data_IF_551931376109
#
_entry.id   IF_551931376109
#
_cell.length_a   1.000
_cell.length_b   1.000
_cell.length_c   1.000
_cell.angle_alpha   90.00
_cell.angle_beta   90.00
_cell.angle_gamma   90.00
#
_symmetry.space_group_name_H-M   'P 1'
#
loop_
_entity.id
_entity.type
_entity.pdbx_description
1 polymer ?
#
# COMPACT_ATOMS: atom_id res chain seq x y z
N UNK A 1 12.40 -23.61 12.58
CA UNK A 1 13.33 -23.49 13.39
C UNK A 1 13.61 -24.17 14.82
N UNK A 2 14.49 -24.27 15.22
CA UNK A 2 14.42 -24.95 17.05
C UNK A 2 14.31 -23.38 17.72
N UNK A 3 13.61 -23.02 18.58
CA UNK A 3 13.14 -22.22 19.56
C UNK A 3 14.91 -21.89 20.16
N UNK A 4 15.40 -22.88 20.46
CA UNK A 4 16.74 -22.62 20.99
C UNK A 4 17.76 -21.51 20.70
N UNK A 5 17.62 -21.07 19.01
CA UNK A 5 19.06 -20.36 18.58
C UNK A 5 18.65 -18.96 18.30
N UNK A 6 17.14 -18.35 19.20
CA UNK A 6 17.03 -16.96 19.72
C UNK A 6 17.39 -16.88 20.88
N UNK A 7 17.49 -17.60 21.52
CA UNK A 7 17.34 -17.58 23.53
C UNK A 7 18.43 -16.76 23.64
N UNK A 8 19.10 -15.82 23.41
CA UNK A 8 19.89 -14.56 23.52
C UNK A 8 19.36 -13.66 23.86
N UNK A 9 17.77 -13.32 22.90
CA UNK A 9 17.40 -12.24 22.04
C UNK A 9 16.49 -12.28 23.27
N UNK A 10 16.33 -10.94 23.72
CA UNK A 10 14.99 -11.00 24.82
C UNK A 10 13.85 -10.85 24.42
N UNK A 11 13.01 -11.22 24.86
CA UNK A 11 11.76 -11.72 24.10
C UNK A 11 10.83 -13.24 24.78
N UNK A 12 9.38 -12.96 24.69
CA UNK A 12 9.02 -14.36 25.00
C UNK A 12 8.42 -14.67 23.69
N UNK A 13 8.24 -16.33 23.41
CA UNK A 13 7.42 -17.01 22.32
C UNK A 13 6.45 -17.45 23.06
N UNK A 14 4.81 -16.70 22.56
CA UNK A 14 3.40 -17.03 23.20
C UNK A 14 3.29 -18.58 22.70
N UNK A 15 2.75 -19.38 23.30
CA UNK A 15 1.83 -20.43 23.01
C UNK A 15 1.75 -20.30 21.59
N UNK A 16 2.19 -21.61 20.64
CA UNK A 16 1.61 -21.57 18.89
C UNK A 16 1.71 -19.72 18.57
N UNK A 17 2.27 -18.79 19.04
CA UNK A 17 2.31 -17.99 18.56
C UNK A 17 0.56 -16.95 18.98
N UNK A 18 -0.68 -17.42 19.27
CA UNK A 18 -1.86 -17.20 18.97
C UNK A 18 -1.88 -15.82 19.93
N UNK A 19 -1.18 -15.64 21.03
CA UNK A 19 -1.73 -14.25 21.44
C UNK A 19 -1.11 -12.90 20.64
N UNK A 20 -0.11 -13.55 20.44
CA UNK A 20 0.68 -12.13 19.68
C UNK A 20 0.12 -11.90 18.65
N UNK A 21 -0.28 -13.23 17.45
CA UNK A 21 -0.49 -12.91 16.53
C UNK A 21 -1.77 -12.65 16.17
N UNK A 22 -2.90 -12.65 17.18
CA UNK A 22 -4.05 -12.02 17.20
C UNK A 22 -3.94 -10.45 18.18
N UNK A 23 -2.92 -9.75 18.50
CA UNK A 23 -2.49 -8.34 19.28
C UNK A 23 -2.02 -8.05 17.78
N UNK A 24 -1.09 -8.12 17.36
CA UNK A 24 -0.89 -7.98 16.01
C UNK A 24 -1.94 -7.67 14.72
N UNK A 25 -2.74 -8.51 14.43
CA UNK A 25 -4.10 -7.98 13.74
C UNK A 25 -5.18 -6.56 14.46
N UNK A 26 -4.98 -6.82 15.46
CA UNK A 26 -6.19 -5.38 16.06
C UNK A 26 -5.25 -4.53 16.55
N UNK A 27 -4.12 -4.23 16.86
CA UNK A 27 -3.51 -3.34 17.45
C UNK A 27 -1.61 -3.55 17.44
N UNK A 28 -1.06 -3.64 16.73
CA UNK A 28 0.10 -3.64 16.63
C UNK A 28 0.98 -2.80 17.03
N UNK A 29 0.72 -1.79 16.75
CA UNK A 29 1.46 -0.46 17.32
C UNK A 29 1.58 -0.86 18.83
N UNK A 30 0.44 -1.32 20.06
CA UNK A 30 0.64 -1.03 21.32
C UNK A 30 0.94 -2.35 21.51
N UNK A 31 1.07 -3.36 20.85
CA UNK A 31 1.87 -5.01 21.01
C UNK A 31 3.09 -4.63 21.43
N UNK A 32 3.63 -3.70 19.78
CA UNK A 32 4.95 -3.20 19.83
C UNK A 32 5.83 -2.35 20.69
N UNK A 33 4.70 -1.59 20.98
CA UNK A 33 5.50 -0.69 22.60
C UNK A 33 5.24 -1.36 23.83
N UNK A 34 4.60 -2.63 24.17
CA UNK A 34 4.31 -3.32 25.24
C UNK A 34 5.71 -4.46 25.38
N UNK A 35 5.98 -4.86 24.38
CA UNK A 35 7.11 -5.46 23.86
C UNK A 35 8.38 -4.50 24.38
N UNK A 36 8.98 -3.77 23.57
CA UNK A 36 9.62 -2.44 23.60
C UNK A 36 9.65 -2.22 24.85
N UNK A 37 8.69 -1.85 25.59
CA UNK A 37 9.13 -1.73 27.23
C UNK A 37 9.73 -2.40 27.92
N UNK A 38 9.09 -4.12 27.54
CA UNK A 38 9.49 -4.92 28.72
C UNK A 38 11.31 -5.13 28.35
N UNK A 39 11.60 -5.55 26.80
CA UNK A 39 12.54 -6.31 26.71
C UNK A 39 13.36 -5.44 25.73
N UNK A 40 13.28 -4.14 25.48
CA UNK A 40 14.25 -3.15 25.13
C UNK A 40 13.96 -2.77 23.68
N UNK A 41 14.64 -2.21 22.56
CA UNK A 41 14.47 -2.25 21.28
C UNK A 41 14.66 -3.46 20.19
N UNK A 42 15.00 -4.35 20.61
CA UNK A 42 15.34 -5.71 19.97
C UNK A 42 14.63 -6.55 20.68
N UNK A 43 13.92 -7.40 20.20
CA UNK A 43 13.26 -9.03 20.71
C UNK A 43 12.84 -9.07 20.21
N UNK A 44 12.40 -10.58 20.23
CA UNK A 44 11.33 -12.13 20.05
C UNK A 44 10.05 -11.69 20.41
N UNK A 45 9.18 -12.32 19.24
CA UNK A 45 7.99 -12.78 19.31
C UNK A 45 7.35 -13.80 18.46
N UNK A 46 6.40 -13.97 18.84
CA UNK A 46 5.68 -15.02 17.54
C UNK A 46 4.62 -14.22 16.53
N UNK A 47 4.90 -14.62 15.59
CA UNK A 47 3.75 -14.87 14.25
C UNK A 47 3.28 -15.65 13.41
N UNK A 48 2.02 -16.22 13.81
CA UNK A 48 1.69 -17.73 12.92
C UNK A 48 2.42 -18.78 13.32
N UNK A 49 2.77 -18.80 14.65
CA UNK A 49 3.08 -19.92 15.14
C UNK A 49 5.10 -19.84 14.90
N UNK A 50 5.41 -18.73 14.10
CA UNK A 50 7.14 -19.17 14.05
C UNK A 50 7.30 -17.71 14.91
N UNK A 51 9.09 -18.17 15.44
CA UNK A 51 9.48 -16.91 15.93
C UNK A 51 9.35 -15.95 14.80
N UNK A 52 10.09 -14.50 15.61
CA UNK A 52 10.49 -13.01 15.18
C UNK A 52 10.55 -12.10 15.97
N UNK A 53 12.16 -12.15 14.79
CA UNK A 53 12.72 -10.35 16.15
C UNK A 53 12.34 -9.20 15.54
N UNK A 54 11.84 -8.68 16.32
CA UNK A 54 11.35 -6.86 15.71
C UNK A 54 12.74 -6.43 16.37
N UNK A 55 12.67 -5.52 15.25
CA UNK A 55 13.68 -4.49 15.04
C UNK A 55 13.28 -2.96 15.24
N UNK A 56 13.27 -2.42 16.33
CA UNK A 56 13.07 -0.65 16.72
C UNK A 56 13.97 0.45 16.35
N UNK A 57 15.14 -0.01 16.26
CA UNK A 57 16.14 1.05 16.00
C UNK A 57 16.07 2.09 15.11
N UNK A 58 16.14 3.05 14.73
CA UNK A 58 16.00 4.17 13.82
C UNK A 58 16.94 3.27 12.33
N UNK A 59 17.59 2.89 12.42
CA UNK A 59 18.29 2.59 11.34
C UNK A 59 17.96 0.94 10.84
N UNK A 60 17.30 0.26 11.60
CA UNK A 60 16.50 -0.93 11.51
C UNK A 60 16.09 -1.18 9.74
N UNK A 61 15.22 -0.05 9.59
CA UNK A 61 14.43 -0.29 8.30
C UNK A 61 15.79 -0.25 7.15
N UNK A 62 17.07 0.68 7.40
CA UNK A 62 17.82 0.83 6.35
C UNK A 62 18.54 -0.28 6.27
N UNK A 63 19.21 -1.18 7.60
CA UNK A 63 19.61 -2.49 7.36
C UNK A 63 18.83 -3.65 6.83
N UNK A 64 17.76 -3.50 6.78
CA UNK A 64 16.57 -4.80 6.83
C UNK A 64 16.25 -4.85 5.12
N UNK A 65 16.62 -3.84 4.44
CA UNK A 65 15.80 -3.48 3.07
C UNK A 65 16.99 -2.76 2.12
N UNK A 66 17.62 -2.41 2.35
CA UNK A 66 18.78 -1.46 1.99
C UNK A 66 20.75 -1.99 1.50
N UNK A 67 20.98 -1.94 3.62
CA UNK A 67 22.40 -2.35 3.03
C UNK A 67 22.42 -3.99 3.11
N UNK A 68 21.52 -4.79 3.14
CA UNK A 68 22.41 -6.05 2.89
C UNK A 68 21.37 -6.51 1.89
N UNK A 69 20.88 -6.45 0.57
CA UNK A 69 20.06 -6.95 -0.35
C UNK A 69 19.82 -8.54 -0.89
N UNK A 70 20.93 -8.96 -0.96
CA UNK A 70 21.52 -10.46 -1.08
C UNK A 70 21.12 -11.31 -0.08
N UNK A 71 21.10 -11.03 1.30
CA UNK A 71 21.14 -11.79 2.53
C UNK A 71 19.73 -11.47 3.00
N UNK A 72 18.94 -10.90 2.97
CA UNK A 72 17.22 -10.42 3.28
C UNK A 72 16.25 -11.12 2.15
N UNK A 73 15.90 -11.90 2.11
CA UNK A 73 14.70 -12.13 1.28
C UNK A 73 13.22 -11.58 1.78
N UNK A 74 12.28 -11.71 1.10
CA UNK A 74 11.08 -11.19 0.78
C UNK A 74 9.90 -12.04 0.98
N UNK A 75 10.19 -13.14 -0.11
CA UNK A 75 9.12 -14.20 -0.34
C UNK A 75 8.66 -15.38 0.88
N UNK A 76 9.57 -15.28 1.55
CA UNK A 76 8.98 -15.94 2.74
C UNK A 76 8.24 -15.88 4.03
N UNK A 77 8.21 -14.33 4.72
CA UNK A 77 8.14 -13.63 5.10
C UNK A 77 6.12 -13.58 4.59
N UNK A 78 6.50 -13.16 3.38
CA UNK A 78 4.56 -12.57 2.81
C UNK A 78 4.05 -14.39 2.43
N UNK A 79 4.72 -15.39 2.22
CA UNK A 79 4.12 -16.43 2.03
C UNK A 79 3.36 -17.22 3.12
N UNK A 80 3.70 -16.15 4.88
CA UNK A 80 3.05 -16.65 5.47
C UNK A 80 1.54 -15.94 5.15
N UNK A 81 1.24 -15.55 4.83
CA UNK A 81 -0.01 -14.66 4.57
C UNK A 81 -0.88 -14.67 3.43
N UNK A 82 -0.34 -14.86 2.12
CA UNK A 82 -0.56 -14.31 1.05
C UNK A 82 -0.02 -15.69 0.36
N UNK A 83 0.58 -16.89 0.03
CA UNK A 83 1.07 -18.02 -0.79
C UNK A 83 0.11 -18.33 -1.72
N UNK A 84 -1.52 -18.59 -0.81
CA UNK A 84 -2.27 -19.31 -1.26
C UNK A 84 -3.22 -18.27 -2.21
N UNK A 85 -3.36 -16.88 -1.77
CA UNK A 85 -3.93 -16.75 -2.17
C UNK A 85 -3.94 -15.37 -3.38
N UNK A 86 -1.85 -14.98 -3.56
CA UNK A 86 -1.12 -14.51 -4.63
C UNK A 86 0.04 -15.24 -4.56
N UNK A 87 0.35 -16.46 -5.34
CA UNK A 87 1.21 -17.40 -4.94
C UNK A 87 2.77 -16.87 -5.95
N UNK A 88 1.83 -16.15 -7.38
CA UNK A 88 3.14 -15.45 -7.91
C UNK A 88 3.15 -14.16 -8.10
N UNK A 89 2.66 -13.50 -7.27
CA UNK A 89 2.92 -11.86 -6.94
C UNK A 89 4.29 -11.61 -6.45
N UNK A 90 4.70 -10.42 -7.25
CA UNK A 90 5.57 -10.12 -6.88
C UNK A 90 6.87 -9.94 -6.28
N UNK A 91 5.94 -9.53 -5.00
CA UNK A 91 5.99 -9.72 -3.26
C UNK A 91 6.42 -10.81 -2.63
N UNK A 92 5.85 -12.03 -3.60
CA UNK A 92 6.35 -13.32 -3.16
C UNK A 92 8.01 -13.99 -4.02
N UNK A 93 9.00 -12.84 -4.52
CA UNK A 93 9.67 -13.33 -5.10
C UNK A 93 10.80 -12.95 -4.82
N UNK A 94 12.33 -13.40 -5.28
CA UNK A 94 13.69 -12.67 -4.83
C UNK A 94 14.41 -13.19 -6.22
N UNK A 95 15.31 -12.71 -6.02
CA UNK A 95 16.71 -13.14 -6.46
C UNK A 95 16.28 -12.62 -8.16
N UNK A 96 16.98 -13.46 -9.17
CA UNK A 96 16.84 -13.16 -10.54
C UNK A 96 15.19 -13.59 -10.84
N UNK A 97 14.57 -14.32 -11.28
CA UNK A 97 13.18 -14.67 -10.77
C UNK A 97 12.51 -13.13 -10.68
N UNK A 98 12.11 -12.17 -9.34
CA UNK A 98 12.12 -10.96 -9.03
C UNK A 98 12.44 -10.33 -9.97
N UNK A 99 13.69 -10.06 -10.10
CA UNK A 99 14.26 -8.79 -11.06
C UNK A 99 13.85 -8.58 -12.43
N UNK A 100 13.64 -10.31 -13.23
CA UNK A 100 12.75 -10.14 -14.49
C UNK A 100 11.57 -10.12 -14.46
N UNK A 101 10.71 -10.63 -13.16
CA UNK A 101 8.98 -10.56 -13.28
C UNK A 101 9.10 -8.74 -13.25
N UNK A 102 9.36 -8.11 -12.38
CA UNK A 102 9.44 -6.57 -11.82
C UNK A 102 10.20 -6.06 -13.28
N UNK A 103 11.28 -6.04 -13.93
CA UNK A 103 11.43 -5.42 -15.08
C UNK A 103 10.30 -5.12 -15.80
N UNK A 104 9.65 -6.43 -16.61
CA UNK A 104 8.23 -6.50 -17.37
C UNK A 104 7.32 -5.50 -16.23
N UNK A 105 6.75 -5.61 -15.38
CA UNK A 105 5.85 -4.78 -14.92
C UNK A 105 6.42 -3.49 -14.47
N UNK A 106 7.69 -2.80 -14.20
CA UNK A 106 7.96 -1.97 -14.44
C UNK A 106 8.17 -0.84 -15.97
N UNK A 107 7.72 -1.77 -17.19
CA UNK A 107 7.73 -0.60 -18.18
C UNK A 107 5.94 -0.07 -17.93
N UNK A 108 5.05 -0.74 -17.69
CA UNK A 108 4.16 0.36 -17.80
C UNK A 108 4.03 1.13 -16.46
N UNK A 109 5.39 1.77 -15.92
CA UNK A 109 5.47 2.89 -15.14
C UNK A 109 6.05 3.83 -15.99
N UNK A 110 6.88 3.69 -16.50
CA UNK A 110 7.71 4.52 -17.89
C UNK A 110 6.69 6.06 -18.41
N UNK A 111 7.26 7.19 -18.55
CA UNK A 111 7.19 8.38 -18.42
C UNK A 111 5.68 7.99 -19.78
N UNK A 112 6.18 7.49 -20.66
CA UNK A 112 4.76 7.46 -21.32
C UNK A 112 3.74 6.66 -21.88
N UNK A 113 3.71 5.60 -21.00
CA UNK A 113 2.12 4.75 -20.21
C UNK A 113 1.58 5.81 -19.43
N UNK A 114 2.60 6.45 -18.32
CA UNK A 114 1.74 7.47 -17.56
C UNK A 114 1.22 8.59 -17.87
N UNK A 115 1.78 9.11 -19.12
CA UNK A 115 0.83 10.38 -19.77
C UNK A 115 -0.22 9.50 -20.53
N UNK A 116 -0.26 8.48 -21.03
CA UNK A 116 -1.82 7.31 -21.62
C UNK A 116 -2.22 6.98 -20.51
N UNK A 117 -1.98 6.99 -19.38
CA UNK A 117 -2.40 6.74 -18.04
C UNK A 117 -3.38 8.06 -17.64
N UNK A 118 -2.97 9.03 -17.49
CA UNK A 118 -3.79 10.02 -17.12
C UNK A 118 -4.62 10.54 -18.14
N UNK A 119 -4.75 10.57 -19.14
CA UNK A 119 -5.46 10.54 -20.09
C UNK A 119 -6.69 10.28 -20.45
N UNK A 120 -6.88 8.61 -19.70
CA UNK A 120 -7.71 7.85 -19.33
C UNK A 120 -8.44 8.04 -18.00
N UNK A 121 -7.46 8.67 -17.22
CA UNK A 121 -8.24 8.68 -15.55
C UNK A 121 -8.91 9.98 -15.30
N UNK A 122 -8.91 11.04 -16.41
CA UNK A 122 -9.36 12.58 -16.06
C UNK A 122 -10.54 12.07 -16.57
N UNK A 123 -11.24 11.40 -17.27
CA UNK A 123 -12.52 12.01 -17.41
C UNK A 123 -13.76 10.88 -16.53
N UNK A 124 -12.67 9.61 -16.31
CA UNK A 124 -13.03 8.69 -15.02
C UNK A 124 -13.25 9.64 -13.61
N UNK A 125 -12.38 10.43 -13.60
CA UNK A 125 -12.07 11.40 -12.03
C UNK A 125 -13.13 12.36 -12.24
N UNK A 126 -13.62 12.67 -13.45
CA UNK A 126 -14.50 13.92 -13.50
C UNK A 126 -15.70 13.41 -13.35
N UNK A 127 -16.10 12.13 -13.99
CA UNK A 127 -17.39 11.81 -13.77
C UNK A 127 -17.69 11.27 -12.22
N UNK A 128 -16.93 10.93 -11.52
CA UNK A 128 -16.96 10.08 -10.34
C UNK A 128 -17.25 11.76 -9.15
N UNK A 129 -16.58 12.50 -9.42
CA UNK A 129 -16.51 13.65 -8.46
C UNK A 129 -17.52 14.72 -9.41
N UNK A 130 -18.50 14.70 -10.14
CA UNK A 130 -19.74 15.07 -10.86
C UNK A 130 -20.84 14.65 -9.89
N UNK A 131 -21.16 13.00 -9.71
CA UNK A 131 -21.75 12.27 -9.38
C UNK A 131 -22.00 12.67 -7.38
N UNK A 132 -21.18 13.23 -7.10
CA UNK A 132 -21.43 13.94 -5.76
C UNK A 132 -21.98 14.88 -5.64
N UNK A 133 -23.46 14.42 -4.47
CA UNK A 133 -24.21 15.07 -4.32
C UNK A 133 -24.19 15.90 -2.46
N UNK A 134 -24.55 17.10 -2.15
CA UNK A 134 -24.63 17.38 -0.77
C UNK A 134 -25.22 16.56 0.19
N UNK A 135 -24.60 16.58 1.45
CA UNK A 135 -25.09 15.97 2.73
C UNK A 135 -24.04 14.70 2.62
N UNK A 136 -24.35 13.72 3.88
CA UNK A 136 -23.37 13.43 4.67
C UNK A 136 -23.31 11.67 3.68
N UNK A 137 -21.87 11.46 3.72
CA UNK A 137 -21.49 10.54 2.80
C UNK A 137 -20.15 9.53 3.03
N UNK A 138 -20.02 8.32 2.89
CA UNK A 138 -18.97 7.55 3.11
C UNK A 138 -18.20 7.66 2.40
N UNK A 139 -16.73 8.29 2.64
CA UNK A 139 -15.57 8.63 1.43
C UNK A 139 -14.70 7.20 1.10
N UNK A 140 -14.77 6.55 2.10
CA UNK A 140 -13.78 4.78 1.54
C UNK A 140 -14.53 4.10 0.98
N UNK A 141 -15.73 3.33 0.80
CA UNK A 141 -16.44 3.22 -0.22
C UNK A 141 -16.35 3.75 -1.56
N UNK A 142 -16.21 4.80 -1.81
CA UNK A 142 -16.19 5.56 -3.03
C UNK A 142 -15.22 5.51 -3.28
N UNK A 143 -13.56 5.99 -2.51
CA UNK A 143 -12.25 5.86 -3.22
C UNK A 143 -11.89 4.46 -3.42
N UNK A 144 -12.65 3.58 -2.57
CA UNK A 144 -12.18 1.59 -3.02
C UNK A 144 -12.67 1.86 -4.50
N UNK A 145 -14.05 2.21 -5.00
CA UNK A 145 -14.87 1.96 -6.28
C UNK A 145 -13.93 3.11 -7.70
N UNK A 146 -13.74 3.59 -7.00
CA UNK A 146 -13.00 4.57 -8.30
C UNK A 146 -11.58 4.13 -8.11
N UNK A 147 -10.87 4.18 -7.31
CA UNK A 147 -8.82 3.09 -7.64
C UNK A 147 -9.85 2.43 -8.41
N UNK A 148 -10.55 1.40 -7.95
CA UNK A 148 -10.61 -0.19 -8.83
C UNK A 148 -10.90 -0.10 -10.06
N UNK A 149 -12.04 1.14 -10.51
CA UNK A 149 -12.27 1.16 -11.73
C UNK A 149 -11.31 1.94 -12.57
N UNK A 150 -10.32 3.05 -11.89
CA UNK A 150 -9.02 3.30 -12.27
C UNK A 150 -8.42 2.39 -13.06
N UNK A 151 -7.75 1.06 -12.15
CA UNK A 151 -6.76 0.38 -11.93
C UNK A 151 -7.36 -0.76 -13.22
N UNK A 152 -8.69 -1.09 -13.30
CA UNK A 152 -9.30 -1.81 -14.44
C UNK A 152 -8.82 -1.32 -15.91
N UNK A 153 -9.46 0.16 -15.60
CA UNK A 153 -9.42 0.95 -16.98
C UNK A 153 -8.03 1.00 -17.75
N UNK A 154 -7.10 1.36 -16.84
CA UNK A 154 -5.48 1.73 -16.89
C UNK A 154 -4.93 0.71 -17.24
N UNK A 155 -4.85 -0.44 -16.22
CA UNK A 155 -3.78 -1.33 -16.21
C UNK A 155 -4.49 -2.95 -17.01
N UNK A 156 -5.41 -2.72 -17.03
CA UNK A 156 -6.52 -4.05 -17.62
C UNK A 156 -7.07 -3.69 -19.18
N UNK A 157 -7.06 -2.68 -19.28
CA UNK A 157 -7.61 -1.80 -20.95
C UNK A 157 -9.23 -2.39 -20.68
N UNK A 158 -9.77 -2.44 -19.37
CA UNK A 158 -11.40 -2.80 -19.03
C UNK A 158 -12.07 -2.25 -19.24
N UNK A 159 -13.31 -1.92 -19.60
CA UNK A 159 -14.72 -0.91 -18.91
C UNK A 159 -15.45 -2.26 -18.61
N UNK A 160 -15.45 -2.30 -17.36
CA UNK A 160 -16.14 -3.19 -16.51
C UNK A 160 -17.85 -3.13 -16.43
N UNK A 161 -18.00 -1.91 -16.44
CA UNK A 161 -19.65 -1.82 -16.41
C UNK A 161 -20.46 -2.29 -15.49
N UNK A 162 -21.07 -3.29 -15.37
CA UNK A 162 -21.99 -4.14 -14.61
C UNK A 162 -21.28 -5.08 -13.71
N UNK A 163 -19.86 -5.20 -14.01
CA UNK A 163 -19.15 -6.44 -13.67
C UNK A 163 -17.92 -5.89 -12.49
N UNK A 164 -18.08 -4.50 -12.30
CA UNK A 164 -17.12 -3.55 -11.24
C UNK A 164 -17.20 -4.35 -10.16
N UNK A 165 -19.01 -4.18 -8.88
CA UNK A 165 -19.28 -4.32 -8.03
C UNK A 165 -19.13 -5.98 -7.75
N UNK A 166 -19.25 -6.80 -8.74
CA UNK A 166 -18.08 -8.23 -8.28
C UNK A 166 -16.84 -8.33 -8.13
N UNK A 167 -16.42 -7.38 -9.36
CA UNK A 167 -14.63 -7.74 -8.75
C UNK A 167 -14.36 -7.09 -7.83
N UNK A 168 -14.73 -5.65 -7.56
CA UNK A 168 -14.82 -5.13 -5.79
C UNK A 168 -14.98 -5.92 -4.98
N UNK A 169 -15.54 -7.10 -4.95
CA UNK A 169 -16.36 -7.74 -4.34
C UNK A 169 -15.19 -9.04 -3.57
N UNK A 170 -15.03 -9.57 -5.08
CA UNK A 170 -13.93 -10.67 -4.95
C UNK A 170 -12.57 -9.89 -4.15
N UNK A 171 -12.46 -8.95 -4.63
CA UNK A 171 -10.75 -8.36 -4.32
C UNK A 171 -10.95 -8.17 -2.98
N UNK A 172 -11.58 -7.33 -2.51
CA UNK A 172 -12.01 -7.08 -0.99
C UNK A 172 -12.21 -8.38 -0.04
N UNK A 173 -12.68 -9.18 -0.69
CA UNK A 173 -12.66 -10.93 0.11
C UNK A 173 -11.53 -11.85 -0.05
N UNK A 174 -10.86 -11.52 -0.97
CA UNK A 174 -9.77 -11.94 -0.93
C UNK A 174 -8.24 -11.41 0.25
N UNK A 175 -8.95 -9.59 0.40
CA UNK A 175 -7.95 -8.90 1.16
C UNK A 175 -8.21 -9.68 2.34
N UNK A 176 -9.42 -9.37 3.02
CA UNK A 176 -9.85 -10.11 4.49
C UNK A 176 -9.51 -11.27 4.37
N UNK A 177 -9.43 -12.33 3.60
CA UNK A 177 -8.73 -13.50 3.45
C UNK A 177 -7.21 -13.43 4.15
N UNK A 178 -6.19 -12.74 3.51
CA UNK A 178 -5.05 -12.53 4.05
C UNK A 178 -4.80 -12.35 5.46
N UNK A 179 -5.63 -11.78 5.91
CA UNK A 179 -5.54 -11.62 7.86
C UNK A 179 -6.43 -12.52 8.64
N UNK A 180 -6.90 -13.46 8.14
CA UNK A 180 -7.77 -14.82 8.53
C UNK A 180 -6.99 -15.76 8.73
N UNK A 181 -7.39 -16.79 9.68
CA UNK A 181 -7.29 -17.97 9.94
C UNK A 181 -6.70 -18.94 8.73
N UNK A 182 -5.99 -19.79 8.14
CA UNK A 182 -5.91 -20.16 7.04
C UNK A 182 -6.49 -21.72 6.86
N UNK A 183 -8.19 -21.19 7.35
CA UNK A 183 -8.86 -22.90 6.77
C UNK A 183 -9.77 -22.92 5.39
N UNK A 184 -9.95 -23.72 4.65
CA UNK A 184 -10.37 -23.49 3.33
C UNK A 184 -11.69 -24.40 3.30
N UNK A 185 -12.21 -23.92 4.26
CA UNK A 185 -13.93 -24.19 4.29
C UNK A 185 -14.57 -23.71 3.70
N UNK A 186 -15.65 -23.70 3.08
CA UNK A 186 -16.66 -23.22 2.17
C UNK A 186 -17.39 -21.40 2.78
N UNK A 187 -17.45 -21.83 3.84
CA UNK A 187 -18.34 -20.85 4.59
C UNK A 187 -17.26 -19.64 5.55
N UNK A 188 -15.90 -20.30 5.83
CA UNK A 188 -14.45 -19.62 6.49
C UNK A 188 -14.35 -18.20 5.57
N UNK A 189 -13.87 -16.88 6.10
CA UNK A 189 -13.18 -15.93 5.87
C UNK A 189 -12.31 -16.21 4.44
N UNK A 190 -10.91 -17.24 4.59
CA UNK A 190 -10.27 -17.53 4.07
C UNK A 190 -10.20 -18.76 2.61
N UNK A 191 -11.79 -19.50 3.01
CA UNK A 191 -12.39 -20.45 1.95
C UNK A 191 -13.25 -19.25 1.10
N UNK A 192 -14.23 -18.34 1.91
CA UNK A 192 -14.36 -17.03 0.74
C UNK A 192 -13.67 -16.39 -0.10
N UNK A 193 -12.45 -16.22 0.70
CA UNK A 193 -11.23 -15.91 -0.73
C UNK A 193 -10.79 -16.28 -1.64
N UNK A 194 -10.61 -17.72 -1.43
CA UNK A 194 -9.97 -18.67 -2.38
C UNK A 194 -10.89 -18.51 -2.99
N UNK A 195 -12.10 -18.93 -2.98
CA UNK A 195 -13.33 -18.76 -3.49
C UNK A 195 -13.25 -17.33 -4.74
N UNK A 196 -13.16 -16.50 -4.26
CA UNK A 196 -13.24 -15.11 -4.92
C UNK A 196 -12.03 -14.86 -5.83
N UNK A 197 -10.91 -15.93 -5.62
CA UNK A 197 -9.67 -15.60 -6.17
C UNK A 197 -9.96 -16.85 -7.39
N UNK A 198 -10.35 -17.52 -7.56
CA UNK A 198 -10.19 -18.49 -8.51
C UNK A 198 -11.93 -17.91 -9.29
N UNK A 199 -12.84 -17.28 -9.10
CA UNK A 199 -13.87 -16.43 -10.10
C UNK A 199 -12.44 -15.15 -10.62
N UNK A 200 -12.01 -14.88 -9.90
CA UNK A 200 -10.97 -13.35 -10.74
C UNK A 200 -9.80 -14.18 -11.73
N UNK A 201 -9.18 -15.59 -11.03
CA UNK A 201 -8.61 -16.52 -12.28
C UNK A 201 -9.52 -16.82 -13.43
N UNK A 202 -10.39 -17.18 -12.91
CA UNK A 202 -11.26 -17.62 -14.63
C UNK A 202 -11.82 -17.01 -15.09
N UNK A 203 -12.31 -15.03 -14.76
CA UNK A 203 -11.93 -14.13 -15.17
C UNK A 203 -11.19 -13.26 -16.28
N UNK A 204 -9.92 -13.67 -15.41
CA UNK A 204 -8.86 -13.18 -16.93
C UNK A 204 -8.16 -14.27 -17.30
N UNK A 205 -8.39 -15.35 -17.62
CA UNK A 205 -7.99 -16.62 -17.89
C UNK A 205 -8.90 -16.43 -19.70
N UNK A 206 -10.40 -16.21 -19.33
CA UNK A 206 -11.03 -15.76 -20.45
C UNK A 206 -10.29 -14.47 -21.28
N UNK A 207 -9.51 -13.91 -20.66
CA UNK A 207 -9.20 -12.66 -21.82
C UNK A 207 -7.67 -12.59 -22.60
N UNK A 208 -7.24 -14.10 -21.67
CA UNK A 208 -5.34 -13.72 -21.90
C UNK A 208 -5.25 -13.80 -23.70
N UNK A 209 -5.98 -15.01 -24.21
CA UNK A 209 -6.39 -14.94 -25.73
C UNK A 209 -6.08 -13.90 -26.65
N UNK A 210 -7.68 -13.67 -26.65
CA UNK A 210 -7.66 -11.90 -26.55
C UNK A 210 -6.65 -10.75 -26.70
N UNK A 211 -6.01 -11.06 -26.13
CA UNK A 211 -4.55 -10.27 -25.22
C UNK A 211 -3.55 -10.21 -26.13
N UNK A 212 -3.24 -11.59 -26.04
CA UNK A 212 -1.91 -12.46 -26.81
C UNK A 212 -2.55 -12.23 -28.43
N UNK A 213 -3.76 -12.18 -29.01
CA UNK A 213 -3.86 -11.72 -30.77
C UNK A 213 -3.85 -10.58 -30.67
N UNK A 214 -4.60 -9.81 -29.95
CA UNK A 214 -4.83 -8.14 -30.37
C UNK A 214 -4.14 -7.46 -28.77
N UNK A 215 -2.85 -7.13 -28.92
CA UNK A 215 -2.20 -6.37 -28.02
C UNK A 215 -2.28 -5.23 -27.65
N UNK A 216 -2.81 -4.85 -26.60
CA UNK A 216 -3.44 -3.26 -26.70
C UNK A 216 -1.46 -2.60 -25.73
N UNK A 217 -2.09 -1.22 -25.45
CA UNK A 217 -0.48 -0.67 -24.79
C UNK A 217 -0.71 -0.86 -23.56
N UNK A 218 -2.12 -1.26 -22.76
CA UNK A 218 -2.43 -2.29 -21.38
C UNK A 218 -1.41 -2.77 -20.65
N UNK A 219 -1.23 -2.71 -18.95
CA UNK A 219 0.07 -3.75 -18.65
C UNK A 219 -0.48 -5.16 -18.84
N UNK A 220 -1.45 -5.66 -18.72
CA UNK A 220 -2.31 -7.06 -19.22
C UNK A 220 -1.79 -7.38 -20.70
N UNK A 221 -2.14 -6.97 -21.85
CA UNK A 221 -1.37 -6.95 -22.98
C UNK A 221 0.23 -6.98 -23.09
N UNK A 222 0.62 -6.29 -22.25
CA UNK A 222 2.08 -6.38 -22.34
C UNK A 222 2.72 -7.45 -21.88
N UNK A 223 1.99 -7.61 -20.32
CA UNK A 223 2.41 -9.21 -19.81
C UNK A 223 2.20 -10.40 -20.73
N UNK A 224 1.41 -10.30 -21.47
CA UNK A 224 1.01 -11.35 -22.04
C UNK A 224 1.74 -11.47 -23.27
N UNK A 225 2.73 -10.88 -23.75
CA UNK A 225 3.52 -11.11 -25.13
C UNK A 225 5.05 -10.37 -24.21
N UNK A 226 5.46 -10.60 -23.08
CA UNK A 226 6.36 -9.99 -22.33
C UNK A 226 7.43 -11.41 -22.08
N UNK A 227 8.94 -10.89 -23.33
CA UNK A 227 9.90 -11.97 -22.93
C UNK A 227 11.42 -11.67 -22.40
N UNK A 228 12.05 -12.64 -21.45
CA UNK A 228 12.87 -12.51 -21.01
C UNK A 228 14.04 -12.48 -22.51
N UNK A 229 15.49 -12.29 -21.79
CA UNK A 229 16.57 -12.47 -22.37
C UNK A 229 16.62 -13.27 -23.26
N UNK A 230 16.18 -14.38 -22.56
CA UNK A 230 16.66 -16.03 -23.55
C UNK A 230 14.93 -15.96 -24.53
N UNK A 231 14.34 -14.97 -24.74
CA UNK A 231 13.15 -15.39 -25.26
C UNK A 231 11.81 -16.18 -24.68
N UNK A 232 11.98 -16.05 -23.43
CA UNK A 232 10.71 -17.34 -22.80
C UNK A 232 10.10 -16.43 -22.57
N UNK A 233 8.64 -16.50 -22.22
CA UNK A 233 7.38 -15.55 -22.22
C UNK A 233 7.17 -16.18 -20.95
N UNK A 234 6.14 -15.54 -19.72
CA UNK A 234 5.52 -15.68 -19.00
C UNK A 234 4.55 -16.92 -19.04
N UNK A 235 4.34 -17.81 -18.67
CA UNK A 235 3.24 -19.10 -18.44
C UNK A 235 2.24 -18.04 -17.75
N UNK A 236 0.47 -18.54 -18.71
CA UNK A 236 -0.84 -17.98 -18.54
C UNK A 236 -0.64 -17.57 -17.07
N UNK A 237 -0.53 -18.81 -15.96
CA UNK A 237 -0.74 -18.70 -14.62
C UNK A 237 -0.02 -17.40 -14.12
N UNK A 238 0.73 -17.41 -14.53
CA UNK A 238 2.02 -16.27 -14.22
C UNK A 238 1.34 -14.91 -14.22
N UNK A 239 0.86 -14.58 -15.61
CA UNK A 239 0.27 -13.34 -16.22
C UNK A 239 -0.42 -13.08 -15.43
N UNK A 240 -1.80 -14.21 -15.15
CA UNK A 240 -3.06 -13.90 -14.38
C UNK A 240 -3.05 -13.80 -13.06
N UNK A 241 -1.83 -14.37 -12.21
CA UNK A 241 -1.34 -14.33 -10.80
C UNK A 241 -1.19 -12.50 -10.78
N UNK A 242 0.05 -12.35 -11.41
CA UNK A 242 0.35 -10.72 -11.48
C UNK A 242 -0.75 -10.15 -11.41
N UNK A 243 -2.23 -10.03 -12.56
CA UNK A 243 -3.08 -9.47 -12.23
C UNK A 243 -3.61 -9.18 -11.14
N UNK A 244 -3.84 -10.45 -10.95
CA UNK A 244 -4.49 -10.81 -9.45
C UNK A 244 -3.94 -9.57 -8.27
N UNK A 245 -2.68 -9.90 -8.17
CA UNK A 245 -1.71 -9.08 -7.16
C UNK A 245 -1.62 -7.52 -7.52
N UNK A 246 -1.59 -7.10 -8.75
CA UNK A 246 -1.53 -5.53 -8.88
C UNK A 246 -3.02 -4.75 -8.19
N UNK A 247 -3.87 -5.87 -8.87
CA UNK A 247 -5.21 -5.46 -8.67
C UNK A 247 -5.17 -4.97 -7.29
N UNK A 248 -4.85 -5.90 -6.54
CA UNK A 248 -4.79 -5.57 -5.09
C UNK A 248 -4.12 -4.17 -4.75
N UNK A 249 -2.69 -4.42 -4.88
CA UNK A 249 -2.10 -3.55 -4.96
C UNK A 249 -2.36 -2.39 -5.34
N UNK A 250 -2.61 -1.62 -6.48
CA UNK A 250 -2.78 -0.90 -6.76
C UNK A 250 -4.10 0.07 -6.38
N UNK A 251 -5.53 -0.64 -5.68
CA UNK A 251 -6.71 -0.19 -4.95
C UNK A 251 -6.76 -0.10 -3.77
N UNK A 252 -6.69 -1.04 -2.76
CA UNK A 252 -6.29 -0.76 -1.39
C UNK A 252 -5.69 0.32 -1.03
N UNK A 253 -4.74 0.28 -1.26
CA UNK A 253 -3.74 1.23 -0.77
C UNK A 253 -3.82 2.59 -1.29
N UNK A 254 -4.09 2.88 -2.38
CA UNK A 254 -4.67 4.04 -2.71
C UNK A 254 -5.63 4.60 -2.27
N UNK A 255 -6.71 4.30 -1.90
CA UNK A 255 -8.02 3.98 -1.62
C UNK A 255 -8.23 4.39 0.37
N UNK A 256 -7.00 3.57 0.94
CA UNK A 256 -6.59 4.53 2.04
C UNK A 256 -6.13 5.34 2.31
N UNK A 257 -5.17 5.82 1.71
CA UNK A 257 -4.54 7.02 1.45
C UNK A 257 -5.17 8.06 1.15
N UNK A 258 -6.20 8.09 -0.07
CA UNK A 258 -7.53 9.23 -0.24
C UNK A 258 -7.97 9.34 1.08
N UNK A 259 -8.18 8.14 1.60
CA UNK A 259 -9.45 8.38 2.55
C UNK A 259 -8.94 9.00 3.85
N UNK A 260 -7.32 8.78 4.18
CA UNK A 260 -6.81 9.41 5.13
C UNK A 260 -6.49 10.77 5.18
N UNK A 261 -5.72 11.43 3.84
CA UNK A 261 -5.79 12.61 3.31
C UNK A 261 -7.14 13.17 3.61
N UNK A 262 -8.10 12.80 3.36
CA UNK A 262 -9.40 13.47 3.22
C UNK A 262 -9.83 13.49 4.51
N UNK A 263 -9.47 12.36 5.84
CA UNK A 263 -9.94 13.20 7.04
C UNK A 263 -8.72 14.20 7.42
N UNK A 264 -7.91 14.17 7.38
CA UNK A 264 -6.65 15.03 7.73
C UNK A 264 -7.00 16.70 7.02
N UNK A 265 -7.26 16.78 5.51
CA UNK A 265 -7.85 17.60 5.42
C UNK A 265 -8.84 18.60 5.90
N UNK A 266 -10.34 18.00 6.32
CA UNK A 266 -11.32 18.10 6.78
C UNK A 266 -11.44 18.26 8.41
N UNK A 267 -10.24 17.98 9.07
CA UNK A 267 -9.61 18.01 10.51
C UNK A 267 -8.78 20.07 10.67
N UNK A 268 -7.75 20.25 9.28
CA UNK A 268 -7.76 20.81 9.09
C UNK A 268 -7.78 21.77 7.84
N UNK A 269 -8.80 22.34 8.47
CA UNK A 269 -9.42 23.52 6.72
C UNK A 269 -8.63 24.54 6.32
N UNK A 270 -7.33 25.02 7.22
CA UNK A 270 -6.56 25.81 6.22
C UNK A 270 -5.28 25.21 5.42
N UNK A 271 -5.13 23.94 5.87
CA UNK A 271 -4.49 23.21 4.49
C UNK A 271 -5.31 22.62 3.83
N UNK A 272 -6.48 22.51 3.65
CA UNK A 272 -7.78 22.58 2.55
C UNK A 272 -7.31 23.42 1.89
N UNK A 273 -8.01 24.54 2.54
CA UNK A 273 -7.65 26.22 1.66
C UNK A 273 -6.37 26.03 0.98
N UNK A 274 -5.41 25.34 1.71
CA UNK A 274 -4.02 26.02 1.05
C UNK A 274 -4.12 25.03 -0.32
N UNK A 275 -4.53 23.65 -0.43
CA UNK A 275 -3.90 22.81 -1.73
C UNK A 275 -5.24 23.51 -2.39
N UNK A 276 -6.18 23.79 -2.25
CA UNK A 276 -7.18 24.32 -3.06
C UNK A 276 -6.77 25.53 -3.38
N UNK A 277 -6.23 26.34 -3.20
CA UNK A 277 -5.79 27.85 -3.45
C UNK A 277 -4.39 27.23 -4.85
N UNK A 278 -3.45 26.20 -4.08
CA UNK A 278 -2.84 25.48 -5.17
C UNK A 278 -3.41 24.97 -6.17
N UNK A 279 -3.94 24.76 -6.24
CA UNK A 279 -5.07 23.71 -7.45
C UNK A 279 -5.76 24.52 -8.67
N UNK A 280 -6.57 25.79 -7.89
CA UNK A 280 -7.04 26.50 -8.20
C UNK A 280 -6.04 27.18 -9.43
N UNK A 281 -4.81 27.72 -8.80
CA UNK A 281 -3.78 28.64 -9.75
C UNK A 281 -3.67 27.41 -10.68
N UNK A 282 -3.70 26.53 -10.81
CA UNK A 282 -3.31 25.19 -11.67
C UNK A 282 -4.39 25.38 -13.10
N UNK A 283 -5.31 25.35 -12.69
CA UNK A 283 -6.78 25.17 -13.66
C UNK A 283 -6.81 26.49 -14.03
N UNK A 284 -6.76 27.68 -13.53
CA UNK A 284 -6.83 28.99 -14.04
C UNK A 284 -5.42 29.09 -14.98
N UNK A 285 -4.44 28.56 -15.40
CA UNK A 285 -3.02 28.57 -15.86
C UNK A 285 -2.78 27.55 -17.06
N UNK A 286 -4.01 26.50 -16.59
CA UNK A 286 -3.33 25.36 -17.85
C UNK A 286 -5.26 24.42 -18.00
N UNK A 287 -5.55 24.70 -19.44
CA UNK A 287 -6.52 23.76 -20.13
C UNK A 287 -6.52 22.26 -19.03
N UNK A 288 -5.53 21.39 -19.39
CA UNK A 288 -5.12 20.39 -19.12
C UNK A 288 -3.65 20.11 -18.06
N UNK A 289 -4.32 19.19 -17.19
CA UNK A 289 -2.84 18.62 -16.28
C UNK A 289 -1.95 17.65 -16.97
N UNK A 290 -0.69 17.77 -17.13
CA UNK A 290 0.26 17.08 -17.48
C UNK A 290 0.69 15.98 -16.06
N UNK A 291 1.16 15.27 -16.18
CA UNK A 291 1.86 14.48 -15.26
C UNK A 291 2.67 15.32 -14.30
N UNK A 292 3.64 16.06 -15.08
CA UNK A 292 4.63 17.33 -14.60
C UNK A 292 3.83 18.35 -13.29
N UNK A 293 2.77 18.41 -14.25
CA UNK A 293 1.81 19.64 -13.16
C UNK A 293 1.77 18.96 -11.81
N UNK A 294 0.93 17.68 -12.32
CA UNK A 294 0.64 17.31 -10.56
C UNK A 294 1.73 16.96 -10.21
N UNK A 295 2.77 16.74 -10.61
CA UNK A 295 4.27 16.61 -9.71
C UNK A 295 4.47 17.93 -8.71
N UNK A 296 4.46 19.06 -9.36
CA UNK A 296 4.69 20.49 -9.11
C UNK A 296 3.93 21.15 -8.09
N UNK A 297 2.77 20.35 -8.30
CA UNK A 297 1.84 20.65 -6.90
C UNK A 297 2.17 20.51 -5.35
N UNK A 298 3.05 21.06 -4.78
CA UNK A 298 3.63 20.98 -3.62
C UNK A 298 2.91 21.00 -2.44
N UNK A 299 2.08 21.52 -2.53
CA UNK A 299 1.45 21.54 -0.74
C UNK A 299 0.50 20.62 -0.77
N UNK A 300 -0.26 19.69 -2.10
CA UNK A 300 -0.68 18.94 -1.96
C UNK A 300 0.31 18.09 -1.95
N UNK A 301 1.28 17.73 -2.02
CA UNK A 301 2.42 16.67 -2.08
C UNK A 301 2.93 16.57 -1.02
N UNK A 302 3.07 17.96 0.01
CA UNK A 302 3.27 17.74 1.93
C UNK A 302 2.10 16.88 2.26
N UNK A 303 1.06 17.72 2.19
CA UNK A 303 -0.18 17.26 2.26
C UNK A 303 -0.34 15.59 2.53
N UNK A 304 -0.19 14.89 1.32
CA UNK A 304 0.02 13.33 1.14
C UNK A 304 1.12 13.20 2.22
N UNK A 305 2.52 13.18 1.76
CA UNK A 305 3.60 12.82 2.33
C UNK A 305 3.42 12.77 4.05
N UNK A 306 2.75 13.63 4.87
CA UNK A 306 2.21 13.67 5.99
C UNK A 306 1.07 12.58 6.63
N UNK A 307 0.09 12.49 5.72
CA UNK A 307 -0.55 11.46 5.77
C UNK A 307 0.06 10.00 5.40
N UNK A 308 0.91 9.83 4.88
CA UNK A 308 1.65 9.03 4.83
C UNK A 308 2.32 8.39 5.83
N UNK A 309 2.79 9.52 6.76
CA UNK A 309 3.48 9.22 7.63
C UNK A 309 2.53 9.06 8.87
N UNK A 310 1.78 9.73 9.20
CA UNK A 310 0.98 9.53 10.17
C UNK A 310 0.20 7.82 10.24
N UNK A 311 -0.66 7.92 8.55
CA UNK A 311 -1.30 6.65 8.62
C UNK A 311 -1.02 6.31 7.30
N UNK A 312 -0.14 5.45 7.34
CA UNK A 312 0.95 4.50 5.93
C UNK A 312 -0.42 3.47 5.77
N UNK A 313 -0.28 3.10 4.72
CA UNK A 313 -1.25 2.03 4.45
C UNK A 313 -0.26 0.39 5.19
N UNK A 314 0.55 0.33 4.80
CA UNK A 314 1.19 -0.87 5.58
C UNK A 314 2.54 -0.50 6.66
N UNK A 315 1.72 -1.23 8.02
CA UNK A 315 2.65 -0.81 9.46
C UNK A 315 3.49 -0.87 9.30
N UNK A 316 4.09 -2.05 8.64
CA UNK A 316 5.40 -3.28 8.84
C UNK A 316 5.81 -3.83 7.63
N UNK A 317 7.11 -3.96 7.59
CA UNK A 317 7.74 -4.96 7.08
C UNK A 317 8.27 -5.58 7.56
N UNK A 318 8.36 -7.18 7.31
CA UNK A 318 9.48 -8.29 7.30
C UNK A 318 10.58 -9.05 6.44
N UNK A 319 11.33 -9.66 6.79
CA UNK A 319 12.59 -10.37 5.95
C UNK A 319 12.56 -11.32 6.84
N UNK A 320 13.50 -12.34 5.69
CA UNK A 320 14.16 -13.45 6.57
C UNK A 320 15.69 -13.85 5.82
N UNK A 321 16.39 -13.45 7.29
CA UNK A 321 17.47 -13.48 6.44
C UNK A 321 18.51 -15.17 6.04
N UNK A 322 19.15 -14.82 4.89
CA UNK A 322 19.40 -16.28 4.41
C UNK A 322 20.75 -16.72 4.42
N UNK A 323 21.43 -15.73 5.50
CA UNK A 323 22.92 -16.51 6.01
C UNK A 323 23.03 -15.69 6.96
N UNK A 324 24.10 -15.76 8.65
CA UNK A 324 24.18 -15.06 9.51
C UNK A 324 23.87 -14.04 9.56
N UNK A 325 23.36 -12.84 10.10
CA UNK A 325 24.36 -11.02 10.66
C UNK A 325 23.58 -10.87 11.88
N UNK A 326 24.78 -9.63 11.96
CA UNK A 326 24.68 -9.10 13.14
C UNK A 326 23.89 -7.80 12.96
N UNK A 327 23.16 -7.06 14.07
CA UNK A 327 22.54 -5.65 14.09
C UNK A 327 22.50 -5.54 15.79
N UNK A 328 22.69 -4.13 16.25
CA UNK A 328 22.12 -3.82 17.77
C UNK A 328 23.22 -4.62 18.50
N UNK A 329 24.10 -5.19 18.82
CA UNK A 329 24.78 -6.14 19.54
C UNK A 329 24.22 -7.62 19.60
N UNK A 330 22.86 -8.12 18.72
CA UNK A 330 22.90 -9.03 18.75
C UNK A 330 23.42 -10.16 17.15
N UNK A 331 23.55 -11.50 17.18
CA UNK A 331 23.63 -12.36 15.97
C UNK A 331 22.51 -12.82 16.21
N UNK A 332 22.37 -12.42 14.52
CA UNK A 332 20.97 -13.74 14.05
C UNK A 332 21.84 -14.75 13.47
N UNK A 333 21.28 -16.13 13.26
CA UNK A 333 22.01 -17.10 13.02
C UNK A 333 20.66 -17.05 11.58
N UNK A 334 21.27 -17.61 10.34
CA UNK A 334 20.63 -17.75 8.67
C UNK A 334 19.29 -18.46 9.30
N UNK A 335 18.07 -18.47 8.68
CA UNK A 335 17.04 -18.20 8.43
C UNK A 335 15.84 -17.50 9.49
N UNK A 336 16.24 -16.75 10.08
CA UNK A 336 15.94 -15.88 11.06
C UNK A 336 14.87 -14.57 10.55
N UNK A 337 13.17 -14.58 10.89
CA UNK A 337 12.50 -13.77 10.52
C UNK A 337 12.93 -13.26 11.53
N UNK A 338 13.08 -11.66 10.49
CA UNK A 338 12.82 -10.43 10.80
C UNK A 338 11.96 -9.35 10.47
N UNK A 339 11.28 -8.42 11.73
CA UNK A 339 10.89 -7.14 10.88
C UNK A 339 11.21 -5.85 11.61
N UNK A 340 10.32 -4.74 10.92
CA UNK A 340 10.42 -3.15 11.34
C UNK A 340 9.72 -2.69 11.11
N UNK A 341 9.08 -1.92 12.52
CA UNK A 341 7.70 -1.21 12.19
C UNK A 341 7.82 0.21 11.66
N UNK A 342 7.36 0.58 10.26
CA UNK A 342 7.27 1.76 9.72
C UNK A 342 6.71 2.66 10.43
N UNK A 343 5.02 2.51 11.20
CA UNK A 343 4.47 3.59 12.05
C UNK A 343 4.99 3.95 13.49
N UNK A 344 6.45 2.96 13.26
CA UNK A 344 6.78 3.54 15.27
C UNK A 344 8.01 4.61 14.36
N UNK A 345 8.80 4.61 14.02
CA UNK A 345 9.69 5.22 13.05
C UNK A 345 9.12 6.60 12.59
N UNK A 346 7.73 6.01 12.08
CA UNK A 346 7.11 7.64 11.49
C UNK A 346 6.51 8.33 12.28
N UNK A 347 6.41 7.63 13.77
CA UNK A 347 5.91 8.28 14.78
C UNK A 347 7.05 8.90 16.35
N UNK A 348 8.35 8.42 16.19
CA UNK A 348 9.41 8.48 17.00
C UNK A 348 9.71 10.00 17.15
N UNK A 349 9.55 10.58 18.51
CA UNK A 349 10.06 11.97 18.82
C UNK A 349 11.30 12.25 18.50
N UNK A 350 12.18 11.42 18.23
CA UNK A 350 13.85 11.26 17.75
C UNK A 350 14.08 11.75 16.56
N UNK A 351 13.19 11.31 15.75
CA UNK A 351 13.07 11.98 14.56
C UNK A 351 12.45 12.92 14.03
N UNK A 352 10.93 13.24 14.53
CA UNK A 352 10.26 13.92 14.11
C UNK A 352 9.43 14.97 15.35
N UNK A 353 9.60 16.43 15.24
CA UNK A 353 8.84 17.74 16.04
C UNK A 353 7.49 17.26 16.15
N UNK A 354 7.04 16.92 17.31
CA UNK A 354 5.39 16.76 18.02
C UNK A 354 4.91 15.34 16.98
N UNK A 355 5.41 14.04 16.70
CA UNK A 355 4.87 13.36 15.81
C UNK A 355 3.51 13.27 15.79
N UNK A 356 2.35 13.62 16.65
CA UNK A 356 1.06 13.55 16.89
C UNK A 356 0.98 14.42 15.82
N UNK A 357 1.47 15.79 15.68
CA UNK A 357 0.40 16.61 15.02
C UNK A 357 0.58 16.70 13.12
N UNK A 358 -0.65 16.70 12.84
CA UNK A 358 -0.42 17.03 11.12
C UNK A 358 0.13 18.49 10.98
N UNK A 359 1.52 18.05 10.49
CA UNK A 359 2.02 19.54 9.61
C UNK A 359 2.85 18.77 8.58
N UNK A 360 2.62 19.72 7.39
CA UNK A 360 3.10 18.90 6.56
C UNK A 360 4.14 19.53 5.79
N UNK A 361 4.67 21.23 6.86
CA UNK A 361 5.56 21.70 6.77
C UNK A 361 7.02 21.03 6.77
N UNK A 362 6.53 20.17 7.89
CA UNK A 362 7.94 19.10 8.29
C UNK A 362 8.23 18.31 6.93
N UNK A 363 8.27 18.41 6.15
CA UNK A 363 8.90 18.27 4.65
C UNK A 363 9.08 19.10 3.46
N UNK A 364 8.96 20.25 3.73
CA UNK A 364 9.66 21.67 3.41
C UNK A 364 10.72 21.39 2.82
N UNK A 365 11.07 22.34 2.18
CA UNK A 365 12.62 22.61 1.51
C UNK A 365 13.52 22.62 2.84
N UNK A 366 13.07 23.76 3.15
CA UNK A 366 13.14 24.59 5.19
C UNK A 366 13.48 23.43 6.02
N UNK A 367 12.48 22.73 6.33
CA UNK A 367 12.66 21.46 7.66
C UNK A 367 13.07 20.61 6.84
N UNK A 368 12.60 19.66 5.95
CA UNK A 368 13.27 18.25 5.60
C UNK A 368 13.45 17.71 7.03
N UNK A 369 12.37 17.11 7.61
CA UNK A 369 12.96 16.36 8.58
C UNK A 369 12.63 14.67 8.48
N UNK A 370 12.53 14.56 7.58
CA UNK A 370 12.28 13.18 6.97
C UNK A 370 13.91 12.94 6.57
N UNK A 371 14.81 13.54 6.70
CA UNK A 371 16.12 13.49 6.53
C UNK A 371 16.84 13.26 7.48
N UNK A 372 16.41 13.92 8.49
CA UNK A 372 17.15 13.39 9.90
C UNK A 372 17.78 12.27 9.91
N UNK A 373 16.91 10.96 9.57
CA UNK A 373 17.30 9.57 9.50
C UNK A 373 16.73 9.28 8.37
N UNK A 374 17.65 9.13 7.47
CA UNK A 374 17.75 7.85 6.49
C UNK A 374 16.69 6.42 6.81
N UNK A 375 15.95 6.51 5.56
CA UNK A 375 14.75 5.44 5.44
C UNK A 375 13.90 5.51 6.82
N UNK A 376 13.66 6.39 7.77
CA UNK A 376 12.98 6.20 8.55
C UNK A 376 11.24 6.64 8.37
N UNK A 377 11.47 7.41 6.84
CA UNK A 377 10.45 7.46 6.55
C UNK A 377 10.22 7.06 5.00
N UNK A 378 9.50 5.66 5.26
CA UNK A 378 9.61 4.64 4.10
C UNK A 378 8.03 4.09 3.84
N UNK A 379 7.50 4.95 3.76
CA UNK A 379 5.44 4.62 3.36
C UNK A 379 5.86 3.72 1.98
N UNK A 380 6.84 3.58 1.24
CA UNK A 380 6.36 3.21 0.26
C UNK A 380 7.65 1.75 0.28
N UNK A 381 8.14 1.61 0.97
CA UNK A 381 9.57 0.38 1.51
C UNK A 381 10.63 1.46 1.14
N UNK A 382 12.12 0.55 0.70
CA UNK A 382 12.53 1.07 0.15
C UNK A 382 14.11 -0.40 -0.35
N UNK A 383 14.98 -0.17 -0.85
CA UNK A 383 15.96 -1.15 -1.74
C UNK A 383 15.61 -1.71 -2.85
N UNK A 384 15.44 -3.05 -3.06
CA UNK A 384 15.66 -3.69 -4.50
C UNK A 384 13.66 -3.96 -4.54
N UNK A 385 13.05 -3.97 -3.13
CA UNK A 385 11.38 -4.29 -3.10
C UNK A 385 10.61 -2.81 -2.85
N UNK A 386 11.11 -1.77 -3.36
CA UNK A 386 10.58 -0.48 -3.12
C UNK A 386 9.37 -0.29 -4.07
N UNK A 387 7.90 0.27 -3.31
CA UNK A 387 7.20 0.43 -4.45
C UNK A 387 6.85 0.58 -6.01
N UNK A 388 7.15 -0.38 -6.64
CA UNK A 388 6.98 -0.02 -8.11
C UNK A 388 6.19 0.86 -8.68
N UNK A 389 4.62 0.84 -8.25
CA UNK A 389 3.68 1.93 -8.28
C UNK A 389 3.53 3.29 -8.23
N UNK A 390 4.68 3.58 -7.14
CA UNK A 390 4.46 4.61 -6.24
C UNK A 390 4.27 6.09 -6.93
N UNK A 391 4.73 6.37 -8.45
CA UNK A 391 4.52 7.40 -9.17
C UNK A 391 3.26 7.65 -9.61
N UNK A 392 2.92 6.34 -9.59
CA UNK A 392 1.17 5.87 -9.94
C UNK A 392 0.02 6.46 -9.27
N UNK A 393 0.71 5.87 -7.82
CA UNK A 393 -0.33 6.36 -6.79
C UNK A 393 0.08 7.89 -6.49
N UNK A 394 1.04 8.43 -6.72
CA UNK A 394 0.95 10.11 -5.80
C UNK A 394 0.38 10.33 -7.21
N UNK A 395 0.50 10.23 -8.56
CA UNK A 395 -0.45 11.03 -9.57
C UNK A 395 -2.00 10.57 -9.55
N UNK A 396 -1.80 9.41 -8.92
CA UNK A 396 -3.83 9.47 -9.03
C UNK A 396 -3.98 9.78 -8.28
N UNK A 397 -3.73 9.77 -6.76
CA UNK A 397 -4.13 10.73 -5.48
C UNK A 397 -4.04 12.35 -5.90
N UNK A 398 -2.94 12.89 -6.52
CA UNK A 398 -3.28 14.12 -7.07
C UNK A 398 -4.14 14.25 -7.66
N UNK A 399 -4.46 13.71 -8.89
CA UNK A 399 -5.41 13.82 -9.94
C UNK A 399 -7.04 13.59 -9.38
N UNK A 400 -7.20 13.07 -8.59
CA UNK A 400 -8.61 12.64 -7.65
C UNK A 400 -8.74 13.45 -6.44
N UNK A 401 -8.05 13.69 -6.05
CA UNK A 401 -7.78 15.03 -4.41
C UNK A 401 -7.68 16.42 -5.69
N UNK A 402 -7.16 17.06 -6.87
CA UNK A 402 -7.50 18.42 -7.32
C UNK A 402 -8.74 18.00 -7.89
N UNK A 403 -9.33 17.12 -8.39
CA UNK A 403 -11.10 17.62 -8.83
C UNK A 403 -11.86 17.52 -7.90
N UNK A 404 -11.61 16.43 -6.50
CA UNK A 404 -12.60 16.89 -5.47
C UNK A 404 -12.54 17.89 -4.51
N UNK A 405 -11.02 18.78 -4.26
CA UNK A 405 -11.26 20.18 -4.14
C UNK A 405 -11.57 20.97 -4.40
N UNK A 406 -11.52 21.30 -6.14
CA UNK A 406 -12.83 21.79 -6.82
C UNK A 406 -13.60 22.13 -6.38
N UNK A 407 -14.57 20.73 -6.75
CA UNK A 407 -15.55 20.62 -6.77
C UNK A 407 -16.35 20.90 -5.28
N UNK A 408 -15.66 20.24 -4.62
CA UNK A 408 -16.38 20.05 -2.91
C UNK A 408 -16.07 20.25 -1.92
N UNK A 409 -16.60 21.13 -0.52
CA UNK A 409 -16.00 21.47 0.60
C UNK A 409 -16.58 20.11 1.81
N UNK A 410 -15.52 19.54 2.28
CA UNK A 410 -15.80 18.73 3.27
C UNK A 410 -15.41 18.88 4.45
N UNK A 411 -16.16 18.59 5.62
CA UNK A 411 -15.85 18.13 6.84
C UNK A 411 -16.71 17.08 7.72
N UNK A 412 -15.29 16.72 8.97
CA UNK A 412 -16.47 15.86 10.07
C UNK A 412 -16.16 16.96 11.24
N UNK A 413 -17.23 16.23 12.34
CA UNK A 413 -17.14 16.76 13.28
C UNK A 413 -16.03 17.36 13.97
N UNK A 414 -16.09 18.28 15.01
CA UNK A 414 -14.70 18.55 15.62
C UNK A 414 -14.14 17.88 16.34
N UNK A 415 -15.01 16.86 17.38
CA UNK A 415 -14.30 16.00 18.21
C UNK A 415 -14.20 14.82 17.26
N UNK A 416 -14.48 14.08 15.90
CA UNK A 416 -14.52 12.98 15.17
C UNK A 416 -12.93 12.63 15.42
N UNK A 417 -12.99 11.52 16.28
CA UNK A 417 -11.36 10.83 15.28
C UNK A 417 -11.78 9.43 14.77
N UNK A 418 -11.13 9.09 13.92
CA UNK A 418 -10.96 8.19 12.60
C UNK A 418 -10.99 7.00 13.31
N UNK A 419 -11.44 5.97 13.67
CA UNK A 419 -11.22 4.58 13.77
C UNK A 419 -10.97 4.43 13.15
N UNK A 420 -9.14 3.63 12.74
CA UNK A 420 -8.22 3.53 11.89
C UNK A 420 -8.28 1.79 12.59
N UNK A 421 -8.20 0.53 11.66
CA UNK A 421 -8.41 -0.72 11.63
C UNK A 421 -6.76 -0.74 10.97
N UNK A 422 -5.86 -1.00 11.39
CA UNK A 422 -4.61 -1.16 11.22
C UNK A 422 -4.04 -2.06 9.82
N UNK A 423 -4.60 -3.36 9.68
CA UNK A 423 -4.25 -4.57 9.18
C UNK A 423 -5.37 -5.13 8.52
N UNK A 424 -4.91 -5.91 7.36
CA UNK A 424 -4.07 -6.08 6.24
C UNK A 424 -3.39 -4.78 5.74
N UNK A 425 -4.07 -3.67 5.22
CA UNK A 425 -3.72 -2.43 5.03
C UNK A 425 -4.68 -1.75 5.71
N UNK A 426 -4.18 -0.31 6.54
CA UNK A 426 -5.03 0.57 7.22
C UNK A 426 -5.59 1.35 6.96
N UNK A 427 -7.39 1.50 7.20
CA UNK A 427 -8.51 1.51 6.99
C UNK A 427 -9.37 2.26 7.85
N UNK A 428 -10.47 3.04 7.85
CA UNK A 428 -11.32 3.49 9.20
C UNK A 428 -12.22 2.60 8.68
N UNK A 429 -12.61 2.04 9.72
CA UNK A 429 -13.57 0.98 10.44
C UNK A 429 -14.84 1.31 10.62
N UNK A 430 -15.49 2.83 9.89
CA UNK A 430 -16.61 3.33 9.99
C UNK A 430 -16.59 3.48 8.46
N UNK A 431 -15.71 3.76 7.36
CA UNK A 431 -15.72 4.03 5.92
C UNK A 431 -15.59 5.77 5.83
N UNK A 432 -15.32 6.50 6.99
CA UNK A 432 -15.04 7.93 7.09
C UNK A 432 -16.23 8.52 6.66
N UNK A 433 -17.12 8.55 7.52
CA UNK A 433 -18.42 10.14 7.20
C UNK A 433 -17.91 11.27 6.98
N UNK A 434 -18.64 11.83 6.32
CA UNK A 434 -18.18 13.61 6.11
C UNK A 434 -19.51 14.07 5.82
N UNK A 435 -19.68 15.16 5.60
CA UNK A 435 -20.41 16.14 5.56
C UNK A 435 -19.78 17.05 4.27
N UNK A 436 -20.65 16.11 2.95
CA UNK A 436 -20.11 17.53 1.67
C UNK A 436 -20.71 18.85 1.26
N UNK A 437 -20.32 19.51 0.95
CA UNK A 437 -21.12 20.76 0.29
C UNK A 437 -20.52 20.70 -1.12
N UNK A 438 -21.11 20.98 -2.26
CA UNK A 438 -21.20 21.05 -3.32
C UNK A 438 -20.37 22.97 -3.46
N UNK A 439 -19.67 22.98 -4.46
CA UNK A 439 -19.02 24.20 -4.18
C UNK A 439 -20.07 25.02 -5.84
N UNK A 440 -20.15 25.92 -5.93
CA UNK A 440 -20.98 26.95 -7.21
C UNK A 440 -19.42 27.02 -7.67
N UNK A 441 -19.72 27.16 -9.12
CA UNK A 441 -18.62 27.47 -9.93
C UNK A 441 -17.81 28.85 -9.89
#
# INVERSE_FOLDING_TARGET
MPKSRLKHIPGNESFWGIPDTLSFFTSPGKLQEKKRKKYGDIFRSSFLGKPIVTLMPKDATRFLLVDNPKVFNSREPWEMVLKDLFPNGLMLMDGDKHKFHRSIVAEAFKKEPMEGYLKLMRPIVSSFVQQLSPGQTLLFPKFKTWTLEIALKVFFGLDTGTQLPRINQAVSRIVKASTSFPIKLPFTTYGKGMRARKELVDFFRSLVLEKKENPGEDLFSRLCVAKNEKGEMLEEQQVIDHLIFILMAAHDTTASTLTSLSYFLAKHSAWQSRCRDEVQNFYDSRKEFTVRDLREMEQLGLAIKETLRIYPPLVTVSRKCTEAVAFGGYDFPAGTFMSTPFGFHHMNPDIWDNPEHFDPHRFSKERKEHLRCPYAYSPFGAGIHHCIGFVFAEMQIKLIMSQFLMRVDWSVPKNYEVPMRPVPIQEPEDGLPVQIQIREK
#
